data_IF_165003820613
#
_entry.id   IF_165003820613
#
_cell.length_a   1.000
_cell.length_b   1.000
_cell.length_c   1.000
_cell.angle_alpha   90.00
_cell.angle_beta   90.00
_cell.angle_gamma   90.00
#
_symmetry.space_group_name_H-M   'P 1'
#
loop_
_entity.id
_entity.type
_entity.pdbx_description
1 polymer ?
#
# COMPACT_ATOMS: atom_id res chain seq x y z
N UNK A 1 -17.01 -15.03 9.76
CA UNK A 1 -15.16 -14.36 10.18
C UNK A 1 -15.54 -13.22 11.18
N UNK A 2 -15.23 -13.22 12.43
CA UNK A 2 -15.16 -11.40 12.86
C UNK A 2 -13.81 -10.45 12.20
N UNK A 3 -14.14 -9.41 12.19
CA UNK A 3 -13.29 -9.05 11.13
C UNK A 3 -13.53 -9.10 9.71
N UNK A 4 -14.53 -9.39 8.98
CA UNK A 4 -14.90 -9.19 7.61
C UNK A 4 -15.50 -7.72 7.27
N UNK A 5 -16.34 -6.96 8.32
CA UNK A 5 -16.95 -5.85 8.00
C UNK A 5 -15.57 -5.01 8.04
N UNK A 6 -14.68 -4.84 8.49
CA UNK A 6 -13.40 -3.82 8.87
C UNK A 6 -12.72 -4.19 7.53
N UNK A 7 -12.32 -5.44 6.64
CA UNK A 7 -11.70 -5.84 6.04
C UNK A 7 -12.35 -5.29 4.63
N UNK A 8 -13.49 -5.34 4.51
CA UNK A 8 -14.47 -5.07 3.49
C UNK A 8 -14.13 -3.13 3.73
N UNK A 9 -14.05 -2.58 4.59
CA UNK A 9 -13.97 -1.31 5.07
C UNK A 9 -12.73 -0.69 4.72
N UNK A 10 -11.46 -1.51 5.04
CA UNK A 10 -10.09 -1.41 4.53
C UNK A 10 -10.18 -1.41 2.98
N UNK A 11 -10.89 -2.54 2.32
CA UNK A 11 -10.67 -2.53 0.84
C UNK A 11 -11.81 -1.19 0.26
N UNK A 12 -12.70 -0.31 1.01
CA UNK A 12 -13.40 0.47 0.52
C UNK A 12 -12.45 1.78 0.97
N UNK A 13 -11.87 1.94 1.48
CA UNK A 13 -10.71 2.89 1.48
C UNK A 13 -9.41 2.75 1.01
N UNK A 14 -9.10 1.23 0.27
CA UNK A 14 -8.50 1.43 -0.60
C UNK A 14 -9.12 1.97 -1.85
N UNK A 15 -9.94 1.72 -2.20
CA UNK A 15 -10.80 1.88 -3.38
C UNK A 15 -10.96 3.03 -3.42
N UNK A 16 -11.14 4.60 -2.79
CA UNK A 16 -11.39 5.42 -2.80
C UNK A 16 -10.05 6.07 -3.07
N UNK A 17 -8.80 5.75 -2.63
CA UNK A 17 -7.34 6.30 -2.74
C UNK A 17 -6.88 6.19 -4.13
N UNK A 18 -7.43 5.00 -4.80
CA UNK A 18 -6.77 4.45 -6.04
C UNK A 18 -7.85 5.04 -7.06
N UNK A 19 -9.30 5.41 -6.52
CA UNK A 19 -10.17 5.69 -7.91
C UNK A 19 -9.58 7.77 -7.51
N UNK A 20 -9.23 8.23 -6.40
CA UNK A 20 -9.26 9.77 -6.33
C UNK A 20 -7.42 9.70 -7.09
N UNK A 21 -6.68 8.47 -7.21
CA UNK A 21 -5.06 8.91 -7.52
C UNK A 21 -5.61 8.63 -9.42
N UNK A 22 -6.07 7.86 -9.91
CA UNK A 22 -6.87 7.48 -10.94
C UNK A 22 -6.95 8.97 -11.77
N UNK A 23 -8.01 9.92 -10.83
CA UNK A 23 -8.28 10.96 -11.52
C UNK A 23 -7.22 12.05 -11.64
N UNK A 24 -6.43 12.13 -10.39
CA UNK A 24 -4.99 13.18 -10.46
C UNK A 24 -4.44 12.52 -11.27
N UNK A 25 -3.80 11.52 -11.69
CA UNK A 25 -3.17 11.44 -12.72
C UNK A 25 -3.25 11.51 -13.84
N UNK A 26 -4.78 11.25 -14.52
CA UNK A 26 -5.44 11.54 -16.07
C UNK A 26 -4.97 13.17 -15.97
N UNK A 27 -5.86 14.05 -14.54
CA UNK A 27 -5.38 15.83 -14.66
C UNK A 27 -4.81 16.02 -15.03
N UNK A 28 -3.28 15.19 -14.21
CA UNK A 28 -1.91 15.87 -13.88
C UNK A 28 -0.91 15.74 -15.39
N UNK A 29 -1.50 14.55 -16.49
CA UNK A 29 -0.87 14.34 -17.44
C UNK A 29 -1.50 14.96 -18.38
N UNK A 30 -3.21 15.32 -18.58
CA UNK A 30 -3.45 16.32 -19.76
C UNK A 30 -2.95 17.66 -19.23
N UNK A 31 -2.56 18.33 -18.12
CA UNK A 31 -2.03 19.56 -17.77
C UNK A 31 -0.79 19.43 -17.81
N UNK A 32 0.22 18.72 -18.55
CA UNK A 32 1.67 18.30 -18.54
C UNK A 32 2.17 18.94 -17.52
N UNK A 33 1.70 18.30 -16.14
CA UNK A 33 2.70 19.34 -14.76
C UNK A 33 2.57 17.91 -13.74
N UNK A 34 3.08 16.64 -14.15
CA UNK A 34 3.38 15.76 -13.39
C UNK A 34 4.86 15.17 -12.98
N UNK A 35 5.23 16.04 -11.96
CA UNK A 35 6.68 16.17 -11.67
C UNK A 35 7.08 14.72 -11.03
N UNK A 36 8.74 14.09 -11.38
CA UNK A 36 8.89 12.91 -11.14
C UNK A 36 8.64 12.70 -9.66
N UNK A 37 8.26 13.50 -8.43
CA UNK A 37 8.27 13.17 -6.97
C UNK A 37 6.79 12.87 -6.77
N UNK A 38 5.85 13.56 -7.41
CA UNK A 38 4.25 13.72 -7.83
C UNK A 38 4.12 11.87 -8.29
N UNK A 39 4.90 12.07 -9.12
CA UNK A 39 4.34 10.45 -9.87
C UNK A 39 4.95 9.49 -9.55
N UNK A 40 5.98 9.54 -8.69
CA UNK A 40 6.38 8.61 -7.42
C UNK A 40 5.06 7.87 -6.28
N UNK A 41 5.21 9.34 -5.75
CA UNK A 41 3.75 9.10 -4.84
C UNK A 41 2.73 8.88 -5.26
N UNK A 42 2.18 9.01 -6.21
CA UNK A 42 0.98 8.49 -6.92
C UNK A 42 1.21 7.30 -7.26
N UNK A 43 2.13 6.78 -7.73
CA UNK A 43 2.33 5.35 -7.80
C UNK A 43 2.58 4.57 -6.92
N UNK A 44 3.36 4.86 -5.60
CA UNK A 44 3.11 4.46 -4.42
C UNK A 44 1.48 3.95 -3.86
N UNK A 45 0.88 5.18 -3.95
CA UNK A 45 -1.10 5.61 -3.39
C UNK A 45 -1.00 4.25 -3.92
N UNK A 46 -1.25 4.82 -5.67
CA UNK A 46 -2.10 3.25 -5.94
C UNK A 46 -1.66 2.07 -6.00
N UNK A 47 -0.33 1.65 -5.60
CA UNK A 47 -0.19 -0.12 -5.57
C UNK A 47 -0.34 -0.26 -4.36
N UNK A 48 -0.21 1.01 -3.01
CA UNK A 48 -0.53 0.13 -1.78
C UNK A 48 -2.36 0.06 -1.64
N UNK A 49 -2.44 0.77 -2.27
CA UNK A 49 -4.15 1.07 -2.01
C UNK A 49 -4.80 -0.07 -3.12
N UNK A 50 -4.32 -0.65 -4.25
CA UNK A 50 -4.84 -1.91 -5.09
C UNK A 50 -4.08 -2.95 -4.25
N UNK A 51 -3.15 -2.87 -3.50
CA UNK A 51 -2.67 -4.34 -2.61
C UNK A 51 -3.87 -4.40 -1.50
N UNK A 52 -3.98 -3.04 -0.72
CA UNK A 52 -4.86 -3.22 0.29
C UNK A 52 -6.53 -3.70 -0.22
N UNK A 53 -7.22 -3.30 -1.40
CA UNK A 53 -7.92 -4.43 -1.95
C UNK A 53 -8.08 -5.54 -1.85
N UNK A 54 -6.82 -6.00 -2.82
CA UNK A 54 -6.87 -7.69 -3.28
C UNK A 54 -6.66 -8.54 -1.68
N UNK A 55 -5.07 -7.93 -0.85
CA UNK A 55 -5.34 -8.81 0.07
C UNK A 55 -6.51 -8.50 1.24
N UNK A 56 -7.38 -7.56 1.42
CA UNK A 56 -8.58 -7.51 1.92
C UNK A 56 -9.93 -9.06 1.80
N UNK A 57 -9.67 -8.91 0.23
CA UNK A 57 -10.77 -9.30 -0.40
C UNK A 57 -10.29 -11.03 -0.35
N UNK A 58 -8.88 -11.50 -0.53
CA UNK A 58 -8.43 -12.36 -1.30
C UNK A 58 -8.88 -13.38 0.11
N UNK A 59 -9.18 -13.35 1.83
CA UNK A 59 -9.00 -13.71 2.51
C UNK A 59 -10.85 -14.31 2.82
N UNK A 60 -11.66 -13.52 2.36
CA UNK A 60 -13.39 -13.69 2.47
C UNK A 60 -13.56 -14.34 0.85
N UNK A 61 -12.95 -14.30 -0.12
CA UNK A 61 -13.70 -15.12 -1.53
C UNK A 61 -12.47 -16.94 -0.78
N UNK A 62 -11.46 -16.92 -0.30
CA UNK A 62 -11.25 -18.19 0.33
C UNK A 62 -11.87 -18.91 0.94
N UNK A 63 -12.48 -17.85 2.16
CA UNK A 63 -13.43 -18.81 3.39
C UNK A 63 -14.88 -18.89 2.66
N UNK A 64 -15.47 -17.83 1.40
CA UNK A 64 -16.88 -18.37 0.98
C UNK A 64 -16.38 -19.35 0.50
N UNK A 65 -15.52 -20.16 -0.43
CA UNK A 65 -15.12 -20.81 -0.96
C UNK A 65 -14.42 -22.52 0.12
N UNK A 66 -15.27 -22.30 1.61
CA UNK A 66 -14.89 -23.00 2.31
C UNK A 66 -13.59 -23.15 2.50
N UNK A 67 -12.52 -22.85 2.57
CA UNK A 67 -11.10 -22.75 3.08
C UNK A 67 -11.10 -22.71 4.34
N UNK A 68 -10.30 -23.10 4.93
CA UNK A 68 -10.37 -22.83 6.88
C UNK A 68 -9.37 -21.49 6.59
N UNK A 69 -10.05 -20.58 7.77
CA UNK A 69 -9.82 -19.11 8.23
C UNK A 69 -8.00 -19.04 8.11
N UNK A 70 -8.08 -19.69 8.72
CA UNK A 70 -6.23 -19.45 9.25
C UNK A 70 -5.63 -19.41 8.11
N UNK A 71 -5.26 -20.24 7.27
CA UNK A 71 -5.42 -20.90 5.81
C UNK A 71 -5.28 -19.85 4.80
N UNK A 72 -6.68 -19.39 4.96
CA UNK A 72 -6.93 -18.22 3.83
C UNK A 72 -6.14 -16.95 4.17
N UNK A 73 -6.29 -16.33 5.49
CA UNK A 73 -5.30 -15.57 6.02
C UNK A 73 -4.13 -15.55 5.97
N UNK A 74 -3.27 -16.81 5.92
CA UNK A 74 -1.53 -17.03 5.18
C UNK A 74 -1.63 -16.89 3.98
N UNK A 75 -2.63 -17.54 3.19
CA UNK A 75 -2.52 -17.59 1.72
C UNK A 75 -2.47 -15.92 1.57
N UNK A 76 -3.37 -15.17 1.86
CA UNK A 76 -3.54 -13.78 1.78
C UNK A 76 -2.03 -12.65 1.55
N UNK A 77 -1.51 -13.41 3.30
CA UNK A 77 -0.53 -12.79 3.92
C UNK A 77 0.69 -13.16 2.64
N UNK A 78 1.03 -14.32 2.10
CA UNK A 78 2.00 -14.58 0.73
C UNK A 78 1.78 -13.98 -0.14
N UNK A 79 0.24 -13.82 -0.51
CA UNK A 79 0.32 -12.86 -2.11
C UNK A 79 0.55 -11.84 -1.91
N UNK A 80 0.11 -11.23 -0.67
CA UNK A 80 0.92 -9.79 0.14
C UNK A 80 2.37 -9.71 0.07
N UNK A 81 2.59 -10.49 0.66
CA UNK A 81 4.63 -10.51 0.89
C UNK A 81 5.21 -10.62 -0.53
N UNK A 82 4.80 -11.35 -1.43
CA UNK A 82 5.13 -11.87 -2.63
C UNK A 82 4.99 -9.91 -3.64
N UNK A 83 3.80 -9.48 -3.53
CA UNK A 83 3.32 -8.15 -4.26
C UNK A 83 3.92 -7.03 -3.75
N UNK A 84 3.92 -7.26 -2.54
CA UNK A 84 4.65 -6.36 -1.71
C UNK A 84 6.19 -6.18 -1.77
N UNK A 85 6.96 -6.97 -2.06
CA UNK A 85 8.18 -7.42 -2.40
C UNK A 85 8.80 -6.68 -3.69
N UNK A 86 8.43 -6.89 -4.94
CA UNK A 86 7.90 -6.49 -6.33
C UNK A 86 7.55 -4.99 -6.40
N UNK A 87 6.52 -4.51 -5.58
CA UNK A 87 6.19 -3.18 -5.69
C UNK A 87 7.56 -2.33 -4.61
N UNK A 88 7.90 -2.71 -3.87
CA UNK A 88 9.06 -2.35 -2.97
C UNK A 88 10.26 -2.14 -3.60
N UNK A 89 10.65 -2.90 -4.95
CA UNK A 89 11.64 -2.86 -5.49
C UNK A 89 11.22 -1.84 -6.74
N UNK A 90 10.32 -1.75 -7.17
CA UNK A 90 9.95 -0.83 -8.10
C UNK A 90 10.19 1.08 -7.42
N UNK A 91 9.46 0.63 -6.15
CA UNK A 91 9.53 2.17 -5.38
C UNK A 91 10.84 2.32 -5.34
N UNK A 92 11.93 1.41 -5.01
CA UNK A 92 13.36 1.40 -4.87
C UNK A 92 13.83 1.90 -6.41
N UNK A 93 14.00 1.24 -7.46
CA UNK A 93 13.95 1.51 -8.87
C UNK A 93 14.01 2.59 -8.78
N UNK A 94 12.63 3.63 -9.29
CA UNK A 94 12.18 4.65 -9.34
C UNK A 94 12.74 5.98 -8.04
N UNK A 95 12.75 5.58 -7.21
CA UNK A 95 13.47 6.42 -6.38
C UNK A 95 14.97 6.76 -6.42
N UNK A 96 15.76 5.52 -6.92
CA UNK A 96 16.93 5.61 -7.05
C UNK A 96 17.36 6.45 -8.58
N UNK A 97 16.42 6.52 -9.18
CA UNK A 97 16.54 7.09 -10.73
C UNK A 97 16.29 9.21 -10.29
N UNK A 98 15.66 9.50 -9.08
CA UNK A 98 15.36 10.84 -8.73
C UNK A 98 16.79 11.57 -8.68
N UNK A 99 17.06 12.90 -9.13
CA UNK A 99 17.94 13.58 -8.88
C UNK A 99 18.80 14.06 -7.20
N UNK A 100 19.52 14.70 -7.15
CA UNK A 100 19.73 14.90 -5.64
C UNK A 100 18.80 15.97 -5.47
N UNK A 101 18.23 17.39 -5.76
CA UNK A 101 17.45 17.91 -5.77
C UNK A 101 15.88 16.77 -5.30
N UNK A 102 15.92 16.33 -6.35
CA UNK A 102 14.37 15.97 -5.94
C UNK A 102 14.25 14.60 -4.95
N UNK A 103 15.11 14.05 -4.44
CA UNK A 103 15.22 13.48 -3.32
C UNK A 103 15.63 13.73 -2.09
N UNK A 104 15.84 15.84 -1.84
CA UNK A 104 15.75 16.35 -1.13
C UNK A 104 14.48 16.84 -0.77
N UNK A 105 13.52 16.98 -1.94
CA UNK A 105 12.15 17.52 -1.69
C UNK A 105 11.33 15.84 -1.38
N UNK A 106 11.73 14.91 -1.51
CA UNK A 106 10.78 13.89 -0.88
C UNK A 106 11.08 13.88 0.54
N UNK A 107 11.49 14.64 1.24
CA UNK A 107 11.64 15.00 2.75
C UNK A 107 12.35 13.37 3.54
N UNK A 108 13.51 13.76 4.52
CA UNK A 108 14.02 12.08 4.44
C UNK A 108 13.32 11.73 5.54
N UNK A 109 12.95 12.43 6.51
CA UNK A 109 11.83 11.49 7.42
C UNK A 109 10.65 10.86 6.83
N UNK A 110 9.73 11.75 6.27
CA UNK A 110 9.04 11.76 5.82
C UNK A 110 9.43 9.84 4.60
N UNK A 111 10.37 9.45 3.83
CA UNK A 111 10.97 8.50 3.60
C UNK A 111 11.27 7.47 4.27
N UNK A 112 11.79 8.19 5.73
CA UNK A 112 12.08 6.88 6.92
C UNK A 112 10.61 6.33 7.25
N UNK A 113 9.76 7.35 7.67
CA UNK A 113 8.68 6.60 8.18
C UNK A 113 7.86 5.74 6.81
N UNK A 114 7.38 6.43 5.85
CA UNK A 114 7.18 5.17 4.63
C UNK A 114 7.60 3.94 4.39
N UNK A 115 9.05 4.16 4.02
CA UNK A 115 9.26 2.77 4.19
C UNK A 115 9.92 2.42 5.07
N UNK A 116 9.15 2.72 6.61
CA UNK A 116 9.64 1.94 7.67
C UNK A 116 8.32 1.31 8.05
N UNK A 117 6.93 1.71 7.94
CA UNK A 117 5.81 1.19 7.63
C UNK A 117 5.92 0.00 6.65
N UNK A 118 6.44 0.57 5.31
CA UNK A 118 6.03 -0.74 4.19
C UNK A 118 6.80 -2.12 4.87
N UNK A 119 8.45 -1.79 5.43
CA UNK A 119 8.77 -2.91 6.03
C UNK A 119 8.21 -3.41 6.70
N UNK A 120 8.01 -2.92 8.42
CA UNK A 120 7.01 -3.71 9.05
C UNK A 120 5.80 -4.49 8.21
N UNK A 121 4.96 -4.06 7.66
CA UNK A 121 3.76 -4.56 7.26
C UNK A 121 4.11 -5.69 6.29
N UNK A 122 5.36 -5.64 5.70
CA UNK A 122 6.19 -6.60 4.34
C UNK A 122 6.88 -7.84 5.86
N UNK A 123 7.35 -7.41 6.84
CA UNK A 123 7.71 -8.81 7.73
C UNK A 123 6.95 -9.17 8.53
N UNK A 124 5.62 -8.25 8.70
CA UNK A 124 4.17 -9.04 8.87
C UNK A 124 4.16 -10.15 8.07
N UNK A 125 3.81 -9.42 6.96
CA UNK A 125 3.33 -10.41 5.72
C UNK A 125 4.09 -12.20 5.91
N UNK A 126 5.53 -11.90 5.74
CA UNK A 126 6.04 -12.80 5.67
C UNK A 126 5.75 -14.27 7.03
N UNK A 127 5.89 -13.38 7.86
CA UNK A 127 5.92 -13.88 9.39
C UNK A 127 4.56 -14.47 9.41
N UNK A 128 3.31 -14.08 8.94
CA UNK A 128 2.13 -14.82 8.89
C UNK A 128 1.92 -15.71 8.00
N UNK A 129 2.54 -15.72 6.81
CA UNK A 129 2.36 -16.19 5.39
C UNK A 129 3.32 -17.82 6.07
N UNK A 130 4.57 -17.40 6.93
CA UNK A 130 5.06 -18.75 7.24
C UNK A 130 4.73 -19.70 8.91
N UNK A 131 3.68 -18.70 9.10
CA UNK A 131 2.99 -19.63 10.44
C UNK A 131 4.04 -19.03 12.31
N UNK A 132 5.02 -17.79 11.44
CA UNK A 132 5.95 -17.51 12.87
C UNK A 132 5.01 -16.34 13.36
N UNK A 133 4.64 -15.65 12.96
CA UNK A 133 3.50 -14.58 13.21
C UNK A 133 1.99 -14.85 13.58
N UNK A 134 1.26 -14.72 14.56
CA UNK A 134 -0.25 -14.90 14.83
C UNK A 134 -0.82 -14.21 13.46
N UNK A 135 -1.93 -14.93 12.65
CA UNK A 135 -3.12 -14.20 12.07
C UNK A 135 -3.67 -12.74 12.43
N UNK A 136 -3.73 -12.92 13.59
CA UNK A 136 -4.47 -11.90 14.54
C UNK A 136 -3.37 -10.44 14.40
N UNK A 137 -2.30 -10.56 13.82
CA UNK A 137 -1.55 -8.97 13.52
C UNK A 137 -1.95 -8.70 11.88
N UNK A 138 -2.85 -10.15 11.20
CA UNK A 138 -3.25 -9.84 10.02
C UNK A 138 -3.78 -8.47 9.51
N UNK A 139 -4.54 -7.58 10.31
CA UNK A 139 -5.46 -6.42 9.97
C UNK A 139 -4.68 -5.50 10.32
N UNK A 140 -4.17 -5.52 11.32
CA UNK A 140 -2.74 -4.80 11.54
C UNK A 140 -1.78 -4.32 10.34
N UNK A 141 -1.02 -5.59 9.44
CA UNK A 141 -0.68 -5.22 8.39
C UNK A 141 -1.28 -4.63 7.31
N UNK A 142 -2.66 -4.58 6.96
CA UNK A 142 -3.54 -4.23 6.25
C UNK A 142 -3.50 -2.58 6.69
N UNK A 143 -3.66 -2.59 7.51
CA UNK A 143 -3.42 -0.83 8.11
C UNK A 143 -2.59 -0.37 7.86
N UNK A 144 -1.30 -0.57 8.13
CA UNK A 144 0.05 -0.19 7.61
C UNK A 144 0.18 -0.01 6.50
N UNK A 145 -0.50 -0.94 5.60
CA UNK A 145 -0.20 -0.10 4.34
C UNK A 145 -1.16 0.80 3.35
N UNK A 146 -2.54 0.91 4.17
CA UNK A 146 -2.97 1.71 3.92
C UNK A 146 -2.83 3.10 4.63
N UNK A 147 -1.75 3.02 5.98
CA UNK A 147 -1.30 4.60 6.13
C UNK A 147 0.11 5.26 5.39
N UNK A 148 0.58 3.66 4.83
CA UNK A 148 1.43 4.70 3.79
C UNK A 148 0.60 5.28 2.64
N UNK A 149 -0.25 4.93 2.19
CA UNK A 149 -1.59 5.64 1.19
C UNK A 149 -1.71 6.71 1.79
N UNK A 150 -2.12 6.71 2.88
CA UNK A 150 -2.95 7.94 3.36
C UNK A 150 -1.65 9.33 3.57
N UNK A 151 -0.69 8.71 4.14
CA UNK A 151 0.43 9.62 4.59
C UNK A 151 1.14 10.04 2.84
N UNK A 152 1.11 9.55 2.08
CA UNK A 152 1.57 9.94 0.55
C UNK A 152 0.19 10.84 -0.13
N UNK A 153 -1.05 10.84 0.28
CA UNK A 153 -2.29 11.33 0.22
C UNK A 153 -2.57 12.81 0.50
N UNK A 154 -1.76 12.83 1.79
CA UNK A 154 -1.69 13.82 2.55
C UNK A 154 -0.28 14.80 2.16
N UNK A 155 0.44 13.81 1.64
CA UNK A 155 2.04 14.85 1.13
C UNK A 155 1.52 15.27 -0.22
N UNK A 156 0.82 14.63 -1.29
CA UNK A 156 0.15 15.12 -2.47
C UNK A 156 -0.11 16.18 -2.38
N UNK A 157 -1.43 16.32 -1.86
CA UNK A 157 -2.66 16.99 -1.53
C UNK A 157 -1.73 18.60 -0.78
N UNK A 158 -1.23 18.30 0.25
CA UNK A 158 -0.59 19.55 0.48
C UNK A 158 0.64 20.12 -0.47
N UNK A 159 1.54 19.73 -0.53
CA UNK A 159 2.68 20.97 -1.56
C UNK A 159 1.47 21.24 -2.84
N UNK A 160 0.19 20.90 -2.94
CA UNK A 160 -0.19 21.46 -4.36
C UNK A 160 -0.47 22.90 -3.88
N UNK A 161 -1.13 23.29 -2.23
CA UNK A 161 -1.75 24.45 -1.76
C UNK A 161 -0.48 25.41 -1.17
N UNK A 162 0.87 25.06 -1.34
CA UNK A 162 1.76 25.90 -1.03
C UNK A 162 2.83 26.01 -1.67
#
# INVERSE_FOLDING_TARGET
MPHESLLIGLSQIGAVFAGFMALFIALAQRDGRLDPVSALRARSILHTSVMTIVISLIPLVLTAAEFEVTLALRMSAGMGAVTGLALSYEGARHQSQLTSEQKKSTGLMFNLITWGLTGIAFLNAIGIAAGIIDTAFYTATIFLIVLVSALNFVKISLERWL
#
